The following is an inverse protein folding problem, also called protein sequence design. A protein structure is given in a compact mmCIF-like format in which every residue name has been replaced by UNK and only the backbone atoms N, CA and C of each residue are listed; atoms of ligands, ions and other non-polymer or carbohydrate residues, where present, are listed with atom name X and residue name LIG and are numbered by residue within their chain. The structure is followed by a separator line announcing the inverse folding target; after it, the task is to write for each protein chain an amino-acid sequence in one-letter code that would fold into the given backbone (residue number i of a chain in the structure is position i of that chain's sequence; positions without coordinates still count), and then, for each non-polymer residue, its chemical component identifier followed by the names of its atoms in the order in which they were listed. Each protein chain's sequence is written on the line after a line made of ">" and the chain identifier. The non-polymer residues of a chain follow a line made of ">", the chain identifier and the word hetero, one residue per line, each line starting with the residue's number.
data_IF_139775779364
#
_entry.id   IF_139775779364
#
_cell.length_a   1.000
_cell.length_b   1.000
_cell.length_c   1.000
_cell.angle_alpha   90.00
_cell.angle_beta   90.00
_cell.angle_gamma   90.00
#
_symmetry.space_group_name_H-M   'P 1'
#
loop_
_entity.id
_entity.type
_entity.pdbx_description
1 polymer ?
#
# COMPACT_ATOMS: atom_id res chain seq x y z
N UNK A 1 2.82 -16.34 -28.79
CA UNK A 1 2.60 -15.17 -28.55
C UNK A 1 3.26 -15.26 -27.19
N UNK A 2 3.85 -14.51 -26.63
CA UNK A 2 3.92 -14.29 -25.03
C UNK A 2 2.33 -13.77 -24.23
N UNK A 3 1.70 -14.10 -24.14
CA UNK A 3 0.22 -14.06 -23.53
C UNK A 3 0.16 -12.45 -22.48
N UNK A 4 -0.51 -11.95 -22.34
CA UNK A 4 -0.69 -10.47 -21.58
C UNK A 4 -0.79 -10.87 -20.24
N UNK A 5 0.19 -10.93 -19.40
CA UNK A 5 0.23 -11.43 -18.06
C UNK A 5 1.25 -10.43 -16.84
N UNK A 6 0.98 -10.32 -15.51
CA UNK A 6 1.47 -9.33 -14.78
C UNK A 6 2.79 -10.10 -14.20
N UNK A 7 3.76 -8.92 -13.98
CA UNK A 7 4.86 -9.88 -12.94
C UNK A 7 4.41 -9.48 -11.90
N UNK A 8 5.20 -10.39 -10.81
CA UNK A 8 5.21 -9.98 -9.33
C UNK A 8 5.63 -9.55 -8.91
N UNK A 9 5.35 -8.41 -7.73
CA UNK A 9 5.87 -7.44 -6.85
C UNK A 9 6.28 -7.46 -5.65
N UNK A 10 7.72 -7.39 -5.28
CA UNK A 10 7.98 -7.31 -3.38
C UNK A 10 9.00 -6.27 -3.06
N UNK A 11 8.31 -5.30 -2.25
CA UNK A 11 9.40 -4.43 -1.38
C UNK A 11 9.58 -5.18 -0.51
N UNK A 12 10.62 -4.62 0.06
CA UNK A 12 11.43 -4.82 1.93
C UNK A 12 10.75 -3.79 2.26
N UNK A 13 9.86 -4.23 3.28
CA UNK A 13 9.41 -3.35 4.25
C UNK A 13 10.33 -2.77 5.22
N UNK A 14 11.39 -3.80 5.86
CA UNK A 14 12.58 -3.32 6.45
C UNK A 14 13.23 -1.75 6.22
N UNK A 15 13.19 -1.53 4.44
CA UNK A 15 13.75 -0.10 3.99
C UNK A 15 13.60 0.73 5.21
N UNK A 16 14.60 2.03 4.47
CA UNK A 16 14.21 3.40 5.10
C UNK A 16 12.50 3.77 5.22
N UNK A 17 12.29 4.01 3.54
CA UNK A 17 11.04 4.02 2.94
C UNK A 17 9.56 2.88 3.56
N UNK A 18 9.92 1.57 3.83
CA UNK A 18 9.21 0.85 4.42
C UNK A 18 8.57 0.71 5.84
N UNK A 19 10.16 1.37 6.72
CA UNK A 19 9.76 1.90 7.95
C UNK A 19 9.19 3.01 8.48
N UNK A 20 9.16 3.75 7.45
CA UNK A 20 8.39 5.42 6.97
C UNK A 20 7.14 5.23 6.92
N UNK A 21 6.63 3.90 6.40
CA UNK A 21 5.16 3.50 5.89
C UNK A 21 4.95 3.16 7.53
N UNK A 22 5.28 2.08 8.00
CA UNK A 22 4.96 1.46 8.95
C UNK A 22 5.02 2.03 10.28
N UNK A 23 5.12 3.67 10.46
CA UNK A 23 5.70 4.52 11.52
C UNK A 23 4.41 5.35 11.49
N UNK A 24 4.14 5.74 9.67
CA UNK A 24 2.57 6.55 9.73
C UNK A 24 1.75 5.82 9.59
N UNK A 25 1.45 4.87 9.30
CA UNK A 25 0.12 3.73 9.70
C UNK A 25 0.39 3.98 11.42
N UNK A 26 1.28 3.21 11.93
CA UNK A 26 0.95 3.46 13.87
C UNK A 26 0.85 4.80 14.18
N UNK A 27 1.10 5.75 13.75
CA UNK A 27 0.59 7.29 14.19
C UNK A 27 -0.65 7.07 13.32
N UNK A 28 -0.81 6.88 12.87
CA UNK A 28 -2.10 7.41 12.67
C UNK A 28 -3.90 6.28 12.71
N UNK A 29 -3.32 5.08 13.04
CA UNK A 29 -4.54 3.95 13.38
C UNK A 29 -4.30 3.43 14.92
N UNK A 30 -2.97 3.76 15.91
CA UNK A 30 -2.57 3.26 17.21
C UNK A 30 -2.22 1.90 17.30
N UNK A 31 -2.13 1.69 16.07
CA UNK A 31 -1.66 -0.02 16.71
C UNK A 31 -0.32 -0.15 15.33
N UNK A 32 0.02 -1.40 15.96
CA UNK A 32 1.38 -1.93 14.68
C UNK A 32 1.15 -2.47 13.52
N UNK A 33 0.66 -2.15 12.44
CA UNK A 33 1.02 -2.31 11.00
C UNK A 33 1.22 -4.19 11.14
N UNK A 34 0.31 -4.55 10.51
CA UNK A 34 0.59 -6.52 9.68
C UNK A 34 1.05 -6.00 8.49
N UNK A 35 2.22 -6.90 8.55
CA UNK A 35 3.11 -6.91 7.14
C UNK A 35 2.69 -7.86 6.25
N UNK A 36 2.07 -7.92 5.05
CA UNK A 36 1.39 -9.05 4.06
C UNK A 36 1.55 -9.20 2.68
N UNK A 37 1.39 -10.34 2.32
CA UNK A 37 1.37 -10.38 1.02
C UNK A 37 -0.24 -10.00 0.18
N UNK A 38 -0.17 -9.46 -0.87
CA UNK A 38 -1.78 -9.91 -1.69
C UNK A 38 -1.85 -10.73 -2.56
N UNK A 39 -3.20 -11.43 -3.26
CA UNK A 39 -2.99 -12.22 -4.37
C UNK A 39 -3.26 -11.25 -5.38
N UNK A 40 -4.20 -9.64 -5.18
CA UNK A 40 -4.76 -9.02 -6.24
C UNK A 40 -2.93 -8.95 -7.19
N UNK A 41 -3.44 -7.98 -8.30
CA UNK A 41 -2.66 -8.01 -9.19
C UNK A 41 -2.90 -6.19 -9.82
N UNK A 42 -1.45 -5.56 -9.66
CA UNK A 42 -1.29 -4.29 -10.11
C UNK A 42 -0.07 -4.05 -10.70
N UNK A 43 -0.20 -4.56 -12.32
CA UNK A 43 0.56 -4.67 -12.92
C UNK A 43 2.50 -3.78 -12.90
N UNK A 44 1.76 -2.60 -13.50
CA UNK A 44 2.33 -1.26 -13.27
C UNK A 44 3.65 -1.36 -12.25
N UNK A 45 3.32 -1.41 -11.08
CA UNK A 45 3.88 -1.69 -10.26
C UNK A 45 5.46 -2.16 -9.95
N UNK A 46 5.67 -3.49 -10.86
CA UNK A 46 6.64 -3.71 -11.08
C UNK A 46 7.68 -3.21 -12.43
N UNK A 47 6.71 -2.38 -13.13
CA UNK A 47 7.27 -1.12 -14.65
C UNK A 47 8.20 -0.40 -13.73
N UNK A 48 7.65 0.31 -12.51
CA UNK A 48 7.99 1.42 -12.12
C UNK A 48 9.54 0.77 -11.12
N UNK A 49 9.07 -0.38 -10.83
CA UNK A 49 10.52 -0.79 -10.20
C UNK A 49 11.73 -1.02 -11.30
N UNK A 50 11.46 -1.73 -12.32
CA UNK A 50 12.50 -2.13 -13.56
C UNK A 50 12.84 -0.74 -14.38
N UNK A 51 11.70 0.36 -14.58
CA UNK A 51 12.02 1.29 -15.53
C UNK A 51 12.77 2.38 -14.51
N UNK A 52 11.80 2.35 -13.56
CA UNK A 52 12.67 4.09 -12.92
C UNK A 52 13.56 3.39 -11.60
N UNK A 53 13.82 2.09 -11.06
CA UNK A 53 14.42 2.52 -10.29
C UNK A 53 13.91 2.28 -8.98
N UNK A 54 12.46 2.65 -8.84
CA UNK A 54 12.32 3.02 -7.22
C UNK A 54 11.25 1.98 -7.23
N UNK A 55 11.20 1.87 -5.53
CA UNK A 55 9.90 0.74 -4.42
C UNK A 55 8.89 1.44 -4.76
N UNK A 56 7.49 0.77 -5.01
CA UNK A 56 5.85 1.19 -4.65
C UNK A 56 5.88 0.43 -2.95
N UNK A 57 5.25 2.06 -2.38
CA UNK A 57 4.28 1.39 -1.26
C UNK A 57 3.43 1.13 -1.25
N UNK A 58 2.55 0.15 -0.71
CA UNK A 58 1.40 -0.71 -0.91
C UNK A 58 0.70 -0.79 0.63
N UNK A 59 -0.15 0.76 0.54
CA UNK A 59 -0.34 0.80 1.93
C UNK A 59 -2.08 0.40 1.96
N UNK A 60 -2.69 -0.66 3.04
CA UNK A 60 -3.91 -1.33 2.98
C UNK A 60 -5.05 -0.41 3.86
N UNK A 61 -5.81 0.11 2.75
CA UNK A 61 -7.03 0.83 3.84
C UNK A 61 -8.44 0.17 3.71
N UNK A 62 -8.99 -0.87 2.56
CA UNK A 62 -9.69 -1.72 2.57
C UNK A 62 -9.63 -2.54 3.33
N UNK A 63 -10.90 -3.09 4.14
CA UNK A 63 -11.18 -4.20 4.65
C UNK A 63 -11.56 -5.22 3.86
N UNK A 64 -11.46 -6.57 4.28
CA UNK A 64 -11.74 -8.24 4.06
C UNK A 64 -13.19 -8.08 3.60
N UNK A 65 -14.55 -6.89 4.23
CA UNK A 65 -15.82 -7.08 4.07
C UNK A 65 -15.98 -6.32 2.71
N UNK A 66 -14.93 -5.55 2.19
CA UNK A 66 -14.94 -4.11 1.03
C UNK A 66 -15.89 -4.58 -0.37
N UNK A 67 -15.62 -6.17 -0.51
CA UNK A 67 -16.56 -7.01 -1.31
C UNK A 67 -16.05 -5.79 -2.85
N UNK A 68 -14.41 -5.50 -3.43
CA UNK A 68 -13.83 -5.27 -4.45
C UNK A 68 -14.27 -6.39 -5.94
N UNK A 69 -14.91 -5.41 -6.16
CA UNK A 69 -15.24 -6.37 -7.68
C UNK A 69 -17.04 -7.21 -7.37
N UNK A 70 -17.56 -6.70 -6.52
CA UNK A 70 -19.01 -7.72 -6.10
C UNK A 70 -20.06 -6.56 -6.11
N UNK A 71 -21.16 -7.41 -6.17
CA UNK A 71 -22.36 -6.37 -5.42
C UNK A 71 -21.71 -6.34 -3.85
N UNK A 72 -22.32 -4.98 -3.42
CA UNK A 72 -22.40 -4.23 -2.20
C UNK A 72 -21.29 -3.99 -1.76
N UNK A 73 -20.26 -3.53 -2.70
CA UNK A 73 -19.11 -3.20 -2.86
C UNK A 73 -18.46 -1.75 -1.96
N UNK A 74 -18.14 -1.95 -0.65
CA UNK A 74 -18.53 -0.68 -0.11
C UNK A 74 -17.03 -0.23 1.09
N UNK A 75 -16.98 0.85 1.46
CA UNK A 75 -15.71 1.24 2.12
C UNK A 75 -16.24 2.09 3.43
N UNK A 76 -15.15 1.86 4.74
CA UNK A 76 -15.29 2.41 6.00
C UNK A 76 -15.18 3.93 5.67
N UNK A 77 -16.07 4.74 6.11
CA UNK A 77 -15.90 6.22 6.48
C UNK A 77 -14.75 6.54 7.02
N UNK A 78 -14.84 5.87 8.60
CA UNK A 78 -13.43 5.90 8.99
C UNK A 78 -11.62 5.25 8.20
N UNK A 79 -12.09 4.71 7.60
CA UNK A 79 -10.78 4.62 7.14
C UNK A 79 -10.16 5.06 5.57
N UNK A 80 -11.80 5.72 4.97
CA UNK A 80 -11.47 7.03 4.32
C UNK A 80 -10.66 8.20 4.71
N UNK A 81 -10.81 8.69 6.30
CA UNK A 81 -10.83 10.03 6.93
C UNK A 81 -9.39 9.34 7.41
N UNK A 82 -8.90 8.12 7.94
CA UNK A 82 -8.02 7.62 8.23
C UNK A 82 -6.64 7.64 6.90
N UNK A 83 -7.37 7.26 5.89
CA UNK A 83 -6.23 7.41 4.49
C UNK A 83 -5.60 8.83 4.36
N UNK A 84 -6.33 9.91 4.69
CA UNK A 84 -6.35 11.32 4.82
C UNK A 84 -5.23 11.47 5.88
N UNK A 85 -5.67 11.27 6.90
CA UNK A 85 -4.80 11.42 7.57
C UNK A 85 -3.56 10.67 7.99
N UNK A 86 -3.13 9.71 7.06
CA UNK A 86 -2.71 9.05 6.78
C UNK A 86 -1.11 8.95 5.63
N UNK A 87 -1.68 9.60 4.91
CA UNK A 87 -1.18 10.13 3.69
C UNK A 87 -0.34 11.75 4.31
N UNK A 88 -0.85 12.35 4.98
CA UNK A 88 -0.34 13.77 5.55
C UNK A 88 0.87 12.89 6.44
N UNK A 89 0.59 12.42 7.60
CA UNK A 89 1.89 11.64 7.88
C UNK A 89 3.06 11.08 7.09
N UNK A 90 2.54 9.99 6.41
CA UNK A 90 3.47 9.42 5.38
C UNK A 90 4.36 10.56 4.62
N UNK A 91 3.59 11.61 3.71
CA UNK A 91 4.71 12.28 3.40
C UNK A 91 5.38 13.15 4.19
N UNK A 92 5.68 13.52 5.55
CA UNK A 92 6.39 14.04 6.49
C UNK A 92 7.17 12.91 6.98
N UNK A 93 7.22 11.47 6.44
CA UNK A 93 7.83 10.47 7.72
C UNK A 93 8.81 10.49 6.32
N UNK A 94 8.05 10.54 4.84
CA UNK A 94 8.95 10.26 3.73
C UNK A 94 10.40 11.27 3.68
N UNK A 95 9.98 12.45 3.82
CA UNK A 95 10.97 13.64 3.53
C UNK A 95 12.17 13.49 4.33
N UNK A 96 11.85 12.62 5.39
CA UNK A 96 13.20 13.15 6.07
C UNK A 96 13.89 11.22 5.63
N UNK A 97 13.52 10.46 5.32
CA UNK A 97 14.57 9.17 4.84
C UNK A 97 15.17 9.82 3.41
#
# INVERSE_FOLDING_TARGET
>A
ERGHHGQPYHTDPHSAYGKAAQEALLKTFGRDPVLIREGGSIPIIQDFKEVLGVDTLLLGLALPDCQIHSPNENFALENFEGGIRLNRVLFEGLAGC
#
